data_IF_902675939224
#
_entry.id   IF_902675939224
#
_cell.length_a   1.000
_cell.length_b   1.000
_cell.length_c   1.000
_cell.angle_alpha   90.00
_cell.angle_beta   90.00
_cell.angle_gamma   90.00
#
_symmetry.space_group_name_H-M   'P 1'
#
loop_
_entity.id
_entity.type
_entity.pdbx_description
1 polymer ?
#
# COMPACT_ATOMS: atom_id res chain seq x y z
N UNK A 1 -33.48 0.20 -29.33
CA UNK A 1 -33.09 1.48 -28.88
C UNK A 1 -32.43 1.08 -27.65
N UNK A 2 -32.82 0.32 -26.80
CA UNK A 2 -32.73 -0.16 -25.52
C UNK A 2 -30.85 -0.74 -25.18
N UNK A 3 -30.70 -1.64 -26.94
CA UNK A 3 -29.74 -2.85 -26.52
C UNK A 3 -28.55 -1.68 -26.95
N UNK A 4 -28.40 -1.17 -27.83
CA UNK A 4 -27.31 -0.41 -28.45
C UNK A 4 -26.91 0.61 -26.91
N UNK A 5 -27.59 1.65 -26.53
CA UNK A 5 -27.14 1.99 -24.84
C UNK A 5 -26.52 0.76 -24.30
N UNK A 6 -26.95 -0.54 -23.97
CA UNK A 6 -26.35 -1.52 -23.04
C UNK A 6 -24.79 -1.47 -23.65
N UNK A 7 -24.92 -1.78 -25.11
CA UNK A 7 -23.17 -2.26 -25.49
C UNK A 7 -22.07 -1.18 -25.32
N UNK A 8 -22.91 -0.07 -26.16
CA UNK A 8 -21.84 1.74 -25.95
C UNK A 8 -21.11 1.89 -24.11
N UNK A 9 -22.41 0.73 -22.98
CA UNK A 9 -21.69 1.41 -22.00
C UNK A 9 -20.71 0.43 -21.40
N UNK A 10 -21.40 -1.12 -22.46
CA UNK A 10 -20.14 -1.80 -21.69
C UNK A 10 -18.76 -2.16 -22.25
N UNK A 11 -18.92 -1.57 -23.79
CA UNK A 11 -17.69 -1.18 -24.06
C UNK A 11 -16.85 0.19 -23.84
N UNK A 12 -17.31 0.87 -23.18
CA UNK A 12 -16.78 2.29 -22.74
C UNK A 12 -16.80 2.00 -21.57
N UNK A 13 -16.65 0.93 -20.44
CA UNK A 13 -16.41 0.41 -19.51
C UNK A 13 -15.05 -0.58 -19.38
N UNK A 14 -15.26 -1.55 -20.23
CA UNK A 14 -14.22 -2.09 -20.95
C UNK A 14 -13.06 -1.63 -21.46
N UNK A 15 -13.17 -0.47 -22.10
CA UNK A 15 -12.22 0.43 -22.50
C UNK A 15 -11.57 1.06 -21.34
N UNK A 16 -12.27 1.92 -20.12
CA UNK A 16 -11.66 2.45 -19.41
C UNK A 16 -11.01 1.27 -18.44
N UNK A 17 -11.22 -0.14 -18.28
CA UNK A 17 -10.87 -0.94 -17.49
C UNK A 17 -9.82 -1.29 -18.30
N UNK A 18 -9.32 -1.34 -19.43
CA UNK A 18 -8.06 -1.54 -19.98
C UNK A 18 -6.99 -0.76 -19.83
N UNK A 19 -7.61 1.15 -19.97
CA UNK A 19 -6.90 1.96 -19.84
C UNK A 19 -6.27 2.08 -18.41
N UNK A 20 -6.85 1.83 -16.86
CA UNK A 20 -6.41 1.18 -15.62
C UNK A 20 -5.46 0.53 -15.43
N UNK A 21 -5.63 -0.64 -16.68
CA UNK A 21 -4.92 -1.45 -16.08
C UNK A 21 -3.36 -1.63 -16.75
N UNK A 22 -3.73 -0.66 -18.01
CA UNK A 22 -2.21 -0.67 -18.46
C UNK A 22 -1.58 0.43 -17.43
N UNK A 23 -2.27 1.31 -17.14
CA UNK A 23 -1.85 2.39 -16.25
C UNK A 23 -0.96 1.58 -15.05
N UNK A 24 -1.79 0.98 -14.57
CA UNK A 24 -1.13 0.33 -13.25
C UNK A 24 -0.41 -0.68 -13.34
N UNK A 25 -0.06 -1.50 -15.11
CA UNK A 25 1.12 -2.04 -15.28
C UNK A 25 2.26 -1.54 -15.66
N UNK A 26 2.16 0.01 -16.21
CA UNK A 26 3.40 0.73 -16.42
C UNK A 26 3.70 1.37 -15.17
N UNK A 27 3.02 2.09 -14.06
CA UNK A 27 3.56 2.20 -12.87
C UNK A 27 4.25 1.09 -12.24
N UNK A 28 3.69 -0.47 -11.90
CA UNK A 28 4.27 -1.20 -11.53
C UNK A 28 5.77 -1.48 -12.14
N UNK A 29 5.77 -1.70 -13.19
CA UNK A 29 7.12 -1.75 -14.59
C UNK A 29 7.98 -1.11 -13.73
N UNK A 30 7.46 0.89 -13.82
CA UNK A 30 8.92 1.70 -13.98
C UNK A 30 9.14 1.37 -12.06
N UNK A 31 8.52 0.79 -10.99
CA UNK A 31 8.48 0.51 -9.48
C UNK A 31 9.75 -0.32 -9.44
N UNK A 32 9.43 -1.45 -10.45
CA UNK A 32 10.10 -2.80 -10.36
C UNK A 32 11.57 -2.40 -11.16
N UNK A 33 11.61 -1.23 -11.90
CA UNK A 33 13.02 -0.98 -12.58
C UNK A 33 13.40 -0.36 -11.31
N UNK A 34 12.57 0.96 -10.93
CA UNK A 34 13.76 2.04 -10.15
C UNK A 34 14.33 0.87 -8.72
N UNK A 35 13.28 -0.27 -7.94
CA UNK A 35 13.90 -1.19 -7.36
C UNK A 35 15.12 -2.08 -7.32
N UNK A 36 15.15 -2.56 -8.70
CA UNK A 36 16.24 -2.96 -9.36
C UNK A 36 17.28 -2.64 -9.22
N UNK A 37 17.54 -0.91 -9.81
CA UNK A 37 18.59 -0.43 -9.62
C UNK A 37 19.17 0.23 -8.09
N UNK A 38 17.91 0.28 -7.27
CA UNK A 38 18.37 0.55 -5.96
C UNK A 38 18.47 -0.51 -5.11
N UNK A 39 18.75 -1.64 -5.55
CA UNK A 39 19.23 -2.82 -4.92
C UNK A 39 20.33 -3.46 -5.30
N UNK A 40 21.48 -2.74 -6.47
CA UNK A 40 21.67 -3.19 -7.43
C UNK A 40 22.91 -2.73 -6.64
N UNK A 41 24.07 -3.83 -5.68
CA UNK A 41 25.05 -3.16 -5.28
C UNK A 41 26.58 -2.36 -6.44
N UNK A 42 26.40 -2.67 -7.35
CA UNK A 42 27.62 -2.24 -8.48
C UNK A 42 26.51 -0.76 -9.23
N UNK A 43 25.45 -0.41 -9.00
CA UNK A 43 24.78 0.73 -9.38
C UNK A 43 24.86 1.78 -8.48
N UNK A 44 24.51 1.47 -6.82
CA UNK A 44 24.16 1.76 -5.74
C UNK A 44 25.71 2.48 -5.40
N UNK A 45 26.92 1.28 -5.43
CA UNK A 45 28.22 2.44 -5.10
C UNK A 45 28.74 3.66 -6.30
N UNK A 46 27.96 3.59 -7.54
CA UNK A 46 28.50 4.57 -8.56
C UNK A 46 27.58 5.11 -8.13
N UNK A 47 26.27 5.30 -8.18
CA UNK A 47 26.11 6.70 -8.00
C UNK A 47 25.95 7.18 -6.21
N UNK A 48 26.32 6.41 -5.24
CA UNK A 48 26.96 6.96 -3.97
C UNK A 48 28.16 7.36 -4.20
N UNK A 49 29.63 7.20 -4.86
CA UNK A 49 30.40 7.74 -4.97
C UNK A 49 30.14 8.79 -5.82
N UNK A 50 29.30 8.95 -6.93
CA UNK A 50 29.32 10.26 -7.78
C UNK A 50 28.59 11.61 -6.75
N UNK A 51 27.80 11.00 -5.86
CA UNK A 51 26.74 12.03 -5.19
C UNK A 51 27.04 12.56 -3.74
N UNK A 52 28.48 11.54 -3.21
CA UNK A 52 29.10 11.60 -1.75
C UNK A 52 30.11 12.96 -2.14
N UNK A 53 30.54 12.68 -3.98
CA UNK A 53 31.45 13.66 -4.29
C UNK A 53 30.81 15.01 -4.17
N UNK A 54 29.78 15.56 -4.46
CA UNK A 54 29.17 16.39 -4.62
C UNK A 54 27.92 16.89 -3.34
N UNK A 55 27.65 15.95 -2.26
CA UNK A 55 27.12 16.78 -1.30
C UNK A 55 26.56 15.66 -0.02
N UNK A 56 27.50 14.31 0.28
CA UNK A 56 27.37 13.64 1.36
C UNK A 56 26.17 13.15 1.20
N UNK A 57 25.57 12.42 0.19
CA UNK A 57 24.08 11.14 0.45
C UNK A 57 24.42 9.76 1.43
N UNK A 58 24.02 9.43 2.57
CA UNK A 58 24.24 8.60 3.08
C UNK A 58 23.35 7.33 2.48
N UNK A 59 24.48 6.08 2.68
CA UNK A 59 23.47 4.97 2.26
C UNK A 59 21.99 4.65 2.84
N UNK A 60 22.07 5.82 3.62
CA UNK A 60 20.40 5.30 4.29
C UNK A 60 19.20 6.04 3.23
N UNK A 61 20.17 6.34 1.98
CA UNK A 61 19.13 7.02 0.79
C UNK A 61 18.08 5.45 0.47
N UNK A 62 18.46 4.41 -0.17
CA UNK A 62 17.67 3.53 -0.07
C UNK A 62 16.78 2.87 0.28
N UNK A 63 17.00 2.77 1.82
CA UNK A 63 15.75 2.53 2.78
C UNK A 63 14.95 3.63 2.51
N UNK A 64 15.42 5.04 2.08
CA UNK A 64 14.39 6.21 2.92
C UNK A 64 13.36 6.45 1.00
N UNK A 65 13.99 6.16 -0.17
CA UNK A 65 13.28 5.93 -0.93
C UNK A 65 12.14 4.76 -1.00
N UNK A 66 12.83 3.62 -0.42
CA UNK A 66 11.62 2.11 -0.48
C UNK A 66 10.29 2.85 0.48
N UNK A 67 10.67 3.28 1.52
CA UNK A 67 9.73 4.04 2.98
C UNK A 67 8.58 5.46 1.99
N UNK A 68 9.42 5.89 1.28
CA UNK A 68 8.28 7.10 1.04
C UNK A 68 7.82 6.61 0.01
N UNK A 69 8.42 5.34 -1.24
CA UNK A 69 7.36 4.64 -1.95
C UNK A 69 6.40 3.69 -1.36
N UNK A 70 6.77 2.97 -0.21
CA UNK A 70 5.86 2.49 0.31
C UNK A 70 4.95 3.04 1.16
N UNK A 71 5.05 4.24 1.89
CA UNK A 71 4.10 5.18 2.04
C UNK A 71 3.06 5.30 1.80
N UNK A 72 3.60 6.31 0.19
CA UNK A 72 2.67 6.59 -0.65
C UNK A 72 2.08 5.56 -1.37
N UNK A 73 2.78 4.57 -1.39
CA UNK A 73 1.47 2.86 -1.73
C UNK A 73 0.46 2.99 -0.86
N UNK A 74 0.69 2.63 0.55
CA UNK A 74 -0.52 2.64 1.67
C UNK A 74 -1.13 3.73 1.80
N UNK A 75 -0.73 5.04 1.94
CA UNK A 75 -1.55 5.87 1.51
C UNK A 75 -2.58 5.94 0.43
N UNK A 76 -2.14 5.87 -0.50
CA UNK A 76 -3.15 5.55 -1.51
C UNK A 76 -4.09 4.78 -1.66
N UNK A 77 -3.48 3.40 -0.85
CA UNK A 77 -4.41 2.35 -0.61
C UNK A 77 -6.05 2.58 0.34
N UNK A 78 -4.97 3.38 1.61
CA UNK A 78 -6.08 3.45 2.03
C UNK A 78 -7.37 4.83 2.09
N UNK A 79 -6.70 5.90 0.84
CA UNK A 79 -7.45 6.76 0.84
C UNK A 79 -8.65 6.81 -0.78
N UNK A 80 -8.14 5.82 -1.47
CA UNK A 80 -8.58 5.51 -2.70
C UNK A 80 -10.13 5.05 -2.77
N UNK A 81 -10.74 4.42 -1.24
CA UNK A 81 -11.81 3.59 -1.26
C UNK A 81 -12.91 4.80 -0.40
N UNK A 82 -12.05 6.11 0.66
CA UNK A 82 -12.53 6.73 0.40
C UNK A 82 -13.39 8.11 -0.45
N UNK A 83 -12.56 8.09 -1.41
CA UNK A 83 -12.94 9.35 -2.52
C UNK A 83 -13.69 9.02 -3.42
N UNK A 84 -13.83 7.46 -3.54
CA UNK A 84 -14.74 6.87 -4.32
C UNK A 84 -16.32 6.72 -3.92
N UNK A 85 -16.15 7.03 -2.53
CA UNK A 85 -18.12 6.21 -1.62
C UNK A 85 -17.90 5.28 -1.85
N UNK A 86 -18.08 4.43 -0.50
CA UNK A 86 -18.18 3.21 -0.89
C UNK A 86 -19.20 2.62 -1.79
N UNK A 87 -18.98 1.92 -2.91
CA UNK A 87 -19.93 1.56 -3.92
C UNK A 87 -19.79 0.70 -2.97
N UNK A 88 -21.08 0.32 -2.73
CA UNK A 88 -21.50 -0.97 -2.11
C UNK A 88 -21.33 -2.40 -3.32
N UNK A 89 -19.63 -2.23 -2.67
CA UNK A 89 -19.34 -3.49 -3.51
C UNK A 89 -19.82 -4.89 -3.16
N UNK A 90 -20.18 -5.43 -1.66
CA UNK A 90 -20.82 -5.87 -0.78
C UNK A 90 -21.38 -5.44 0.00
N UNK A 91 -22.96 -6.06 -0.11
CA UNK A 91 -24.08 -5.60 0.68
C UNK A 91 -23.58 -6.59 1.55
N UNK A 92 -23.47 -6.59 2.77
CA UNK A 92 -23.04 -7.80 3.74
C UNK A 92 -24.49 -7.62 4.42
N UNK A 93 -25.62 -6.81 4.69
CA UNK A 93 -27.02 -6.62 4.92
C UNK A 93 -27.87 -7.57 4.16
N UNK A 94 -27.54 -8.06 2.95
CA UNK A 94 -28.31 -8.59 2.21
C UNK A 94 -27.77 -10.03 2.05
N UNK A 95 -26.16 -10.59 2.96
CA UNK A 95 -26.00 -11.57 3.85
C UNK A 95 -26.98 -12.57 5.01
N UNK A 96 -27.02 -11.33 5.52
CA UNK A 96 -27.10 -11.56 7.07
C UNK A 96 -28.93 -12.28 7.02
N UNK A 97 -29.71 -12.25 5.46
CA UNK A 97 -30.41 -13.11 5.67
C UNK A 97 -30.24 -14.79 5.69
N UNK A 98 -29.37 -14.69 5.43
CA UNK A 98 -28.14 -16.11 5.70
C UNK A 98 -28.25 -16.63 6.65
N UNK A 99 -28.23 -18.25 7.01
CA UNK A 99 -27.88 -18.41 8.23
C UNK A 99 -25.93 -18.76 8.82
N UNK A 100 -25.29 -17.65 7.87
CA UNK A 100 -23.79 -17.17 8.27
C UNK A 100 -23.41 -17.23 8.80
N UNK A 101 -22.64 -17.40 9.87
CA UNK A 101 -21.71 -16.64 10.72
C UNK A 101 -20.92 -15.69 10.61
N UNK A 102 -20.60 -14.46 11.42
CA UNK A 102 -20.23 -13.85 11.49
C UNK A 102 -18.73 -13.27 11.44
N UNK A 103 -18.33 -14.52 11.45
CA UNK A 103 -16.78 -14.80 11.20
C UNK A 103 -16.66 -15.03 9.70
N UNK A 104 -17.36 -15.92 9.00
CA UNK A 104 -17.40 -16.24 7.49
C UNK A 104 -17.56 -14.87 7.20
N UNK A 105 -18.57 -14.07 7.27
CA UNK A 105 -18.82 -13.21 6.59
C UNK A 105 -18.26 -12.09 6.43
N UNK A 106 -17.02 -11.79 7.75
CA UNK A 106 -15.96 -10.72 7.83
C UNK A 106 -15.09 -11.35 6.92
N UNK A 107 -14.41 -12.88 6.88
CA UNK A 107 -13.38 -13.44 5.80
C UNK A 107 -13.97 -13.09 4.50
N UNK A 108 -14.93 -13.50 4.06
CA UNK A 108 -15.17 -13.22 2.40
C UNK A 108 -15.34 -11.56 2.27
N UNK A 109 -15.96 -10.84 3.41
CA UNK A 109 -15.64 -8.83 3.23
C UNK A 109 -14.33 -8.59 2.91
N UNK A 110 -13.64 -9.10 4.10
CA UNK A 110 -11.74 -8.81 4.01
C UNK A 110 -11.32 -9.61 2.76
N UNK A 111 -11.24 -10.48 2.11
CA UNK A 111 -10.86 -11.04 0.74
C UNK A 111 -11.52 -10.37 -0.46
N UNK A 112 -13.01 -9.55 0.27
CA UNK A 112 -13.25 -8.83 -1.58
C UNK A 112 -12.67 -7.87 -1.61
N UNK A 113 -11.92 -6.97 -0.23
CA UNK A 113 -10.93 -5.91 -0.67
C UNK A 113 -9.77 -5.95 -1.38
N UNK A 114 -9.38 -7.53 -1.73
CA UNK A 114 -8.20 -7.91 -2.30
C UNK A 114 -8.36 -7.42 -4.53
N UNK A 115 -9.79 -7.58 -4.48
CA UNK A 115 -10.75 -7.12 -5.94
C UNK A 115 -11.15 -5.81 -5.96
N UNK A 116 -10.71 -5.04 -4.98
CA UNK A 116 -10.74 -3.67 -5.02
C UNK A 116 -10.27 -3.10 -6.01
N UNK A 117 -10.49 -1.82 -6.59
CA UNK A 117 -9.23 -0.98 -7.62
C UNK A 117 -8.39 -0.85 -6.71
N UNK A 118 -8.44 -0.38 -5.57
CA UNK A 118 -7.49 0.28 -5.06
C UNK A 118 -6.22 -0.55 -4.96
N UNK A 119 -6.86 -2.33 -4.81
CA UNK A 119 -6.05 -3.40 -5.02
C UNK A 119 -5.14 -3.45 -6.26
N UNK A 120 -6.04 -4.02 -7.55
CA UNK A 120 -5.26 -3.62 -8.94
C UNK A 120 -4.36 -2.53 -9.18
N UNK A 121 -3.95 -1.56 -8.56
CA UNK A 121 -2.79 -1.04 -8.38
C UNK A 121 -1.43 -1.16 -7.69
N UNK A 122 -2.22 -0.55 -6.13
CA UNK A 122 -1.07 -1.44 -5.07
C UNK A 122 -0.40 -3.04 -5.31
N UNK A 123 -1.46 -3.93 -5.26
CA UNK A 123 -0.79 -4.97 -5.67
C UNK A 123 0.54 -5.54 -6.97
N UNK A 124 0.08 -5.38 -7.82
CA UNK A 124 0.64 -5.07 -9.12
C UNK A 124 2.12 -4.06 -8.62
N UNK A 125 2.03 -2.86 -8.01
CA UNK A 125 3.22 -2.19 -7.31
C UNK A 125 4.25 -2.94 -6.45
N UNK A 126 3.44 -3.34 -5.41
CA UNK A 126 4.26 -4.41 -4.40
C UNK A 126 5.16 -5.41 -4.49
N UNK A 127 4.24 -6.25 -5.94
CA UNK A 127 4.91 -6.85 -6.26
C UNK A 127 5.96 -7.12 -7.32
N UNK A 128 6.05 -5.76 -8.09
CA UNK A 128 7.11 -5.23 -9.07
C UNK A 128 8.03 -4.86 -8.38
N UNK A 129 7.87 -4.36 -7.26
CA UNK A 129 8.98 -3.77 -5.95
C UNK A 129 9.78 -4.71 -5.55
N UNK A 130 9.28 -5.91 -5.20
CA UNK A 130 9.82 -7.21 -4.45
C UNK A 130 10.54 -8.05 -5.62
N UNK A 131 9.43 -7.84 -6.88
CA UNK A 131 10.32 -8.45 -7.85
C UNK A 131 12.17 -7.70 -8.41
N UNK A 132 11.87 -6.90 -8.84
CA UNK A 132 13.24 -5.71 -8.92
C UNK A 132 13.94 -5.81 -7.87
N UNK A 133 13.63 -5.89 -6.63
CA UNK A 133 14.48 -6.23 -5.64
C UNK A 133 15.04 -7.33 -5.83
N UNK A 134 14.44 -8.76 -6.19
CA UNK A 134 14.90 -10.07 -6.12
C UNK A 134 16.05 -10.01 -7.32
N UNK A 135 15.60 -9.39 -8.29
CA UNK A 135 16.97 -9.46 -8.87
C UNK A 135 17.94 -8.76 -9.13
N UNK A 136 17.78 -7.38 -8.34
CA UNK A 136 19.16 -6.31 -7.92
C UNK A 136 19.96 -6.91 -7.00
N UNK A 137 19.14 -7.63 -6.15
CA UNK A 137 19.97 -8.92 -5.24
C UNK A 137 20.37 -10.20 -5.86
N UNK A 138 19.60 -10.69 -6.48
CA UNK A 138 20.22 -12.09 -6.67
C UNK A 138 19.28 -13.28 -6.10
N UNK A 139 18.67 -12.69 -4.87
CA UNK A 139 17.40 -13.75 -4.01
C UNK A 139 16.26 -13.38 -4.14
N UNK A 140 15.88 -14.44 -4.69
CA UNK A 140 14.21 -14.21 -5.33
C UNK A 140 13.27 -14.80 -4.01
N UNK A 141 14.05 -15.68 -3.24
CA UNK A 141 13.05 -16.55 -1.84
C UNK A 141 12.69 -15.28 -0.90
N UNK A 142 13.96 -14.54 -0.54
CA UNK A 142 13.50 -13.70 0.38
C UNK A 142 12.44 -11.83 0.16
N UNK A 143 12.79 -11.51 -1.36
CA UNK A 143 11.79 -11.06 -1.53
C UNK A 143 9.79 -11.57 -1.55
N UNK A 144 10.19 -12.67 -2.44
CA UNK A 144 8.60 -13.48 -2.44
C UNK A 144 8.29 -13.80 -1.10
N UNK A 145 9.09 -13.82 0.28
CA UNK A 145 8.16 -14.40 1.64
C UNK A 145 7.85 -12.59 2.19
N UNK A 146 8.89 -11.73 1.44
CA UNK A 146 8.74 -9.94 1.93
C UNK A 146 6.96 -9.73 1.51
N UNK A 147 6.75 -9.89 0.42
CA UNK A 147 5.52 -9.30 -0.43
C UNK A 147 4.17 -9.61 0.13
N UNK A 148 4.10 -10.77 0.74
CA UNK A 148 2.89 -11.46 1.33
C UNK A 148 2.48 -10.71 2.26
N UNK A 149 3.48 -10.18 3.76
CA UNK A 149 3.03 -9.75 4.77
C UNK A 149 2.65 -8.15 4.57
N UNK A 150 3.74 -7.62 2.98
CA UNK A 150 3.60 -6.02 3.02
C UNK A 150 1.73 -5.71 2.32
N UNK A 151 1.61 -6.90 1.46
CA UNK A 151 0.37 -7.18 0.73
C UNK A 151 -0.65 -7.01 1.58
N UNK A 152 -0.60 -7.68 2.89
CA UNK A 152 -1.50 -8.19 3.90
C UNK A 152 -1.72 -6.76 4.44
N UNK A 153 -0.43 -6.39 5.34
CA UNK A 153 -0.85 -4.80 5.81
C UNK A 153 -1.62 -3.95 4.70
N UNK A 154 -1.34 -3.55 3.60
CA UNK A 154 -2.27 -2.84 3.02
C UNK A 154 -3.59 -3.16 2.94
N UNK A 155 -4.17 -4.63 2.54
CA UNK A 155 -5.16 -4.99 2.66
C UNK A 155 -5.84 -4.72 4.21
N UNK A 156 -5.22 -5.17 5.66
CA UNK A 156 -5.80 -4.80 6.41
C UNK A 156 -6.08 -2.88 6.93
N UNK A 157 -5.20 -2.45 6.39
CA UNK A 157 -5.30 -0.97 6.74
C UNK A 157 -6.38 -0.31 5.75
N UNK A 158 -6.14 -0.73 4.73
CA UNK A 158 -7.42 -0.35 4.00
C UNK A 158 -8.82 -0.73 4.47
N UNK A 159 -8.79 -1.93 5.26
CA UNK A 159 -10.61 -2.39 5.31
C UNK A 159 -10.68 -1.54 6.82
N UNK A 160 -9.34 -1.57 7.79
CA UNK A 160 -10.12 -0.66 8.85
C UNK A 160 -9.98 0.85 9.04
N UNK A 161 -9.78 1.51 8.15
CA UNK A 161 -9.77 2.54 7.32
C UNK A 161 -11.33 2.87 6.91
N UNK A 162 -11.82 1.71 6.03
CA UNK A 162 -13.08 1.89 5.59
C UNK A 162 -14.24 1.89 6.65
N UNK A 163 -13.88 0.50 7.04
CA UNK A 163 -14.46 0.28 8.36
C UNK A 163 -14.74 1.39 9.41
N UNK A 164 -13.96 1.84 10.27
CA UNK A 164 -14.02 3.10 10.79
C UNK A 164 -14.50 3.89 10.35
N UNK A 165 -14.46 4.76 9.33
CA UNK A 165 -15.00 5.67 8.62
C UNK A 165 -16.14 5.94 8.03
N UNK A 166 -16.84 4.55 7.80
CA UNK A 166 -18.03 4.31 7.85
C UNK A 166 -19.17 4.04 8.89
N UNK A 167 -18.60 3.82 10.01
CA UNK A 167 -19.01 3.74 11.56
C UNK A 167 -19.13 4.95 12.08
N UNK A 168 -17.89 5.58 11.34
CA UNK A 168 -18.68 7.16 11.72
C UNK A 168 -19.39 7.66 11.29
N UNK A 169 -19.32 7.55 10.01
CA UNK A 169 -20.27 8.37 9.10
C UNK A 169 -21.95 7.87 9.10
N UNK A 170 -22.03 6.94 9.75
CA UNK A 170 -23.22 6.13 10.34
C UNK A 170 -23.89 6.62 11.40
N UNK A 171 -22.63 7.28 12.06
CA UNK A 171 -23.17 7.86 13.92
C UNK A 171 -23.44 9.48 13.63
N UNK A 172 -22.79 10.22 12.50
CA UNK A 172 -23.31 11.77 12.31
C UNK A 172 -24.02 11.50 10.92
N UNK A 173 -24.59 11.75 10.98
CA UNK A 173 -25.60 11.40 9.44
C UNK A 173 -25.42 13.00 8.82
N UNK A 174 -25.95 13.47 10.17
CA UNK A 174 -25.50 15.68 9.70
C UNK A 174 -24.41 15.85 9.09
N UNK A 175 -22.78 15.01 9.45
CA UNK A 175 -21.87 15.46 9.40
C UNK A 175 -20.97 14.65 8.31
N UNK A 176 -21.51 13.42 7.75
CA UNK A 176 -20.51 12.53 7.38
C UNK A 176 -19.69 13.08 5.83
N UNK A 177 -20.63 13.69 5.19
CA UNK A 177 -20.01 14.83 4.06
C UNK A 177 -18.42 15.28 4.36
N UNK A 178 -18.64 16.18 6.01
CA UNK A 178 -17.27 17.15 6.46
C UNK A 178 -16.65 15.84 6.56
N UNK A 179 -16.92 14.52 7.34
CA UNK A 179 -15.50 13.78 7.34
C UNK A 179 -15.21 13.57 6.34
N UNK A 180 -15.96 12.87 5.31
CA UNK A 180 -15.07 12.40 4.08
C UNK A 180 -14.59 13.43 3.28
N UNK A 181 -15.04 14.63 3.30
CA UNK A 181 -14.57 16.15 2.94
C UNK A 181 -12.69 16.34 3.54
N UNK A 182 -13.10 15.99 5.22
CA UNK A 182 -12.13 16.28 6.05
C UNK A 182 -10.74 15.10 5.74
N UNK A 183 -11.51 13.92 5.73
CA UNK A 183 -10.14 13.04 5.53
C UNK A 183 -10.10 12.78 4.03
N UNK A 184 -10.65 13.16 2.68
CA UNK A 184 -9.82 13.21 1.58
C UNK A 184 -8.67 14.36 2.07
N UNK A 185 -8.98 15.57 2.15
CA UNK A 185 -8.24 16.81 2.46
C UNK A 185 -7.05 16.13 3.00
N UNK A 186 -6.81 15.67 4.70
CA UNK A 186 -5.78 15.02 4.98
C UNK A 186 -5.15 13.96 3.97
N UNK A 187 -5.61 13.02 3.45
CA UNK A 187 -4.87 12.65 2.43
C UNK A 187 -4.13 12.78 1.30
N UNK A 188 -4.38 14.23 0.87
CA UNK A 188 -4.64 14.70 -0.19
C UNK A 188 -2.63 15.56 -0.05
N UNK A 189 -2.94 16.11 1.29
CA UNK A 189 -2.11 16.91 2.54
C UNK A 189 -0.84 15.71 2.41
N UNK A 190 -1.20 14.79 2.96
CA UNK A 190 -0.40 13.93 2.97
C UNK A 190 0.46 12.77 1.69
N UNK A 191 -0.19 12.87 0.83
CA UNK A 191 0.05 12.95 -0.26
C UNK A 191 1.25 13.90 -0.64
N UNK A 192 0.71 15.37 -0.62
CA UNK A 192 1.62 16.26 -1.45
C UNK A 192 2.83 16.72 0.25
N UNK A 193 2.71 16.04 0.90
CA UNK A 193 3.77 15.79 2.07
C UNK A 193 5.25 14.99 1.70
N UNK A 194 4.58 13.73 1.49
CA UNK A 194 5.40 12.64 1.03
C UNK A 194 6.11 12.75 -0.31
N UNK A 195 5.83 13.60 -1.07
CA UNK A 195 6.83 14.59 -1.84
C UNK A 195 7.45 15.67 -1.30
N UNK A 196 7.68 16.16 -0.30
CA UNK A 196 8.08 17.11 -0.16
C UNK A 196 8.98 16.94 1.04
N UNK A 197 8.56 16.04 1.55
CA UNK A 197 9.05 15.37 2.76
C UNK A 197 10.04 14.48 2.73
N UNK A 198 10.63 13.73 1.34
CA UNK A 198 11.29 12.98 0.89
C UNK A 198 12.58 13.40 0.32
N UNK A 199 12.93 14.66 -0.21
CA UNK A 199 14.33 15.60 0.36
C UNK A 199 14.66 15.80 1.33
N UNK A 200 13.58 16.35 2.25
CA UNK A 200 14.05 16.87 3.89
C UNK A 200 14.30 15.50 4.25
N UNK A 201 13.84 14.38 4.44
CA UNK A 201 14.15 13.21 5.39
C UNK A 201 15.80 12.94 4.98
N UNK A 202 16.17 12.88 3.30
CA UNK A 202 17.14 12.64 2.92
C UNK A 202 18.31 13.30 3.21
N UNK A 203 17.99 14.85 3.82
CA UNK A 203 18.56 15.90 4.10
C UNK A 203 19.10 15.32 5.44
N UNK A 204 18.08 14.89 6.38
CA UNK A 204 18.25 14.41 7.62
C UNK A 204 18.52 12.99 8.01
N UNK A 205 18.80 11.89 7.35
CA UNK A 205 18.67 10.53 7.70
C UNK A 205 19.06 10.56 9.37
N UNK A 206 20.03 10.63 10.09
CA UNK A 206 19.90 10.59 11.42
C UNK A 206 18.17 10.83 11.95
N UNK A 207 17.70 11.44 11.95
CA UNK A 207 16.40 11.19 11.97
C UNK A 207 15.51 10.05 11.55
N UNK A 208 15.61 9.35 10.79
CA UNK A 208 15.17 8.23 10.54
C UNK A 208 14.44 6.99 11.32
N UNK A 209 15.58 7.16 12.65
CA UNK A 209 15.99 5.95 12.99
C UNK A 209 14.61 5.56 13.55
N UNK A 210 13.57 6.71 14.59
CA UNK A 210 12.17 6.09 14.82
C UNK A 210 10.99 5.92 13.52
N UNK A 211 11.72 6.09 12.42
CA UNK A 211 10.22 6.25 11.16
C UNK A 211 10.39 4.79 10.80
N UNK A 212 11.90 4.12 11.10
CA UNK A 212 12.29 2.84 10.59
C UNK A 212 11.16 1.84 11.17
N UNK A 213 10.46 1.72 12.50
CA UNK A 213 9.84 0.97 13.34
C UNK A 213 7.94 1.54 12.78
N UNK A 214 7.64 2.28 11.85
CA UNK A 214 6.78 2.51 11.26
C UNK A 214 6.73 1.06 10.33
N UNK A 215 4.52 1.09 10.07
CA UNK A 215 4.99 -0.46 9.15
C UNK A 215 5.24 -0.09 7.49
N UNK A 216 5.85 1.38 6.70
CA UNK A 216 6.65 1.14 5.98
C UNK A 216 7.46 0.73 6.24
N UNK A 217 8.65 2.37 7.00
CA UNK A 217 10.28 1.93 7.28
C UNK A 217 10.69 0.12 8.08
N UNK A 218 9.70 -0.64 8.32
CA UNK A 218 9.69 -2.04 8.52
C UNK A 218 10.15 -2.61 7.18
N UNK A 219 9.38 -2.30 6.49
CA UNK A 219 9.05 -2.94 5.13
C UNK A 219 9.85 -2.21 3.81
N UNK A 220 10.54 -1.44 3.88
CA UNK A 220 11.62 -1.09 3.49
C UNK A 220 12.93 -1.16 4.11
N UNK A 221 12.97 -1.53 5.12
CA UNK A 221 14.08 -2.09 5.63
C UNK A 221 13.99 -3.77 5.42
N UNK A 222 13.00 -4.43 5.40
CA UNK A 222 13.13 -5.88 4.73
C UNK A 222 13.52 -5.81 3.38
N UNK A 223 13.22 -4.43 2.42
CA UNK A 223 13.48 -5.25 1.08
C UNK A 223 14.94 -4.59 0.77
N UNK A 224 15.52 -3.56 2.00
CA UNK A 224 17.46 -3.37 1.56
C UNK A 224 17.79 -4.21 2.64
N UNK A 225 17.79 -4.55 3.37
CA UNK A 225 18.71 -4.91 4.32
C UNK A 225 18.00 -6.51 4.04
N UNK A 226 17.52 -7.27 3.28
CA UNK A 226 17.33 -8.55 3.21
C UNK A 226 18.35 -9.53 3.75
N UNK A 227 19.69 -9.03 3.48
CA UNK A 227 21.21 -9.54 4.01
C UNK A 227 21.96 -9.80 4.75
N UNK A 228 21.51 -8.76 5.75
CA UNK A 228 21.71 -8.35 6.89
C UNK A 228 21.43 -10.03 8.41
N UNK A 229 21.69 -10.00 9.45
CA UNK A 229 21.27 -10.84 10.49
C UNK A 229 20.00 -11.38 10.12
N UNK A 230 19.96 -12.71 9.99
CA UNK A 230 18.60 -13.38 9.99
C UNK A 230 17.30 -13.55 10.87
N UNK A 231 18.04 -13.14 11.98
CA UNK A 231 17.24 -12.95 13.34
C UNK A 231 16.68 -11.61 13.43
N UNK A 232 17.04 -10.68 12.98
CA UNK A 232 16.53 -9.33 12.74
C UNK A 232 15.77 -9.20 11.26
N UNK A 233 15.97 -10.11 10.17
CA UNK A 233 15.14 -9.66 9.35
C UNK A 233 13.79 -10.67 9.55
N UNK A 234 13.71 -11.58 10.56
CA UNK A 234 12.47 -12.61 10.98
C UNK A 234 11.81 -12.02 12.14
N UNK A 235 12.65 -10.76 12.68
CA UNK A 235 11.77 -9.91 13.82
C UNK A 235 11.47 -8.94 13.42
N UNK A 236 12.12 -8.29 12.24
CA UNK A 236 11.00 -7.22 11.21
C UNK A 236 9.49 -7.62 10.69
N UNK A 237 9.99 -9.06 9.60
CA UNK A 237 8.57 -9.71 8.97
C UNK A 237 7.65 -10.06 10.42
N UNK A 238 7.67 -10.68 11.79
CA UNK A 238 7.09 -10.42 12.84
C UNK A 238 6.16 -9.67 12.87
N UNK A 239 6.91 -7.77 12.80
CA UNK A 239 6.47 -6.74 13.54
C UNK A 239 5.52 -6.72 12.62
N UNK A 240 5.78 -6.89 11.19
CA UNK A 240 4.64 -6.35 10.03
C UNK A 240 3.74 -7.24 10.04
N UNK A 241 3.52 -8.37 10.13
CA UNK A 241 2.50 -9.51 10.34
C UNK A 241 1.77 -9.01 11.87
N UNK A 242 2.58 -8.64 12.83
CA UNK A 242 1.90 -8.47 14.18
C UNK A 242 1.01 -6.82 13.36
N UNK A 243 1.38 -5.58 13.10
CA UNK A 243 0.84 -4.30 12.90
C UNK A 243 -0.35 -4.98 12.07
N UNK A 244 -0.18 -5.50 11.06
CA UNK A 244 -1.40 -6.00 10.15
C UNK A 244 -2.57 -7.34 11.20
N UNK A 245 -1.61 -7.98 11.93
CA UNK A 245 -2.77 -8.53 13.03
C UNK A 245 -3.44 -7.43 13.54
N UNK A 246 -3.63 -6.62 14.51
CA UNK A 246 -3.67 -5.86 15.45
C UNK A 246 -5.08 -4.83 14.30
N UNK A 247 -4.26 -4.53 13.04
CA UNK A 247 -5.74 -3.84 12.35
C UNK A 247 -6.40 -4.86 11.89
N UNK A 248 -6.63 -5.89 11.51
CA UNK A 248 -7.51 -7.28 11.59
C UNK A 248 -8.41 -6.94 12.62
N UNK A 249 -7.77 -7.53 13.87
CA UNK A 249 -8.37 -7.02 14.84
C UNK A 249 -9.37 -6.23 15.43
N UNK A 250 -8.41 -5.21 15.30
CA UNK A 250 -9.31 -3.75 15.41
C UNK A 250 -10.65 -3.60 14.48
N UNK A 251 -10.62 -4.01 13.36
CA UNK A 251 -11.37 -4.30 12.11
C UNK A 251 -12.64 -5.09 12.50
N UNK A 252 -12.41 -6.02 13.58
CA UNK A 252 -13.40 -7.02 13.53
C UNK A 252 -13.97 -6.73 14.51
N UNK A 253 -13.74 -5.66 15.66
CA UNK A 253 -14.21 -5.31 17.31
C UNK A 253 -15.34 -4.53 16.32
N UNK A 254 -14.76 -3.66 15.38
CA UNK A 254 -15.31 -2.09 14.91
C UNK A 254 -16.68 -2.75 14.70
N UNK A 255 -16.38 -3.70 13.89
CA UNK A 255 -17.45 -4.45 12.53
C UNK A 255 -18.98 -5.14 13.75
N UNK A 256 -17.83 -5.54 14.81
CA UNK A 256 -19.31 -5.87 16.08
C UNK A 256 -19.82 -5.01 16.56
#
# INVERSE_FOLDING_TARGET
MRSSKAVVNQVAALLGFLVVLSLALGVAIGLGFASYFLTKPVVMSEVFRQSAAREGFPIASAELIFFSILAFVYLMWATVPLSLGSSKQFDAGRLLMYPISLRKLFAIDFLSEVTGLQAMFAIPAIVALCVGAAFGTGNFLRPAVIAIPIILFGIALSKWLSTTIGSLVRRQRARGETIVALVGAVAGIGGALVGQVGPLLVRHAESFGPLRWTPPGVAAFLLVDAFGNPLVFVLALLALLGYSAILIWATYWIAR
#
